data_IF_262896441331
#
_entry.id   IF_262896441331
#
_cell.length_a   1.000
_cell.length_b   1.000
_cell.length_c   1.000
_cell.angle_alpha   90.00
_cell.angle_beta   90.00
_cell.angle_gamma   90.00
#
_symmetry.space_group_name_H-M   'P 1'
#
loop_
_entity.id
_entity.type
_entity.pdbx_description
1 polymer ?
#
# COMPACT_ATOMS: atom_id res chain seq x y z
N UNK A 1 13.07 -1.31 3.00
CA UNK A 1 12.97 -2.81 3.54
C UNK A 1 13.77 -2.67 4.96
N UNK A 2 12.31 -2.81 5.60
CA UNK A 2 11.97 -3.20 7.20
C UNK A 2 12.07 -4.48 7.65
N UNK A 3 12.54 -5.16 6.91
CA UNK A 3 12.67 -6.26 7.45
C UNK A 3 12.90 -6.82 9.01
N UNK A 4 13.98 -6.05 9.39
CA UNK A 4 14.59 -6.75 10.87
C UNK A 4 13.50 -6.32 11.77
N UNK A 5 13.04 -5.00 11.37
CA UNK A 5 11.52 -4.35 12.29
C UNK A 5 10.59 -5.65 12.44
N UNK A 6 10.31 -6.60 11.12
CA UNK A 6 9.19 -7.19 11.25
C UNK A 6 9.45 -8.40 12.21
N UNK A 7 10.68 -9.21 11.78
CA UNK A 7 11.04 -10.01 12.35
C UNK A 7 11.43 -10.01 13.66
N UNK A 8 12.10 -9.15 14.37
CA UNK A 8 12.21 -8.80 15.72
C UNK A 8 10.76 -8.63 16.22
N UNK A 9 9.23 -7.33 15.38
CA UNK A 9 8.35 -7.40 16.58
C UNK A 9 7.90 -9.04 16.11
N UNK A 10 7.96 -10.06 15.05
CA UNK A 10 7.25 -10.93 15.55
C UNK A 10 7.76 -11.85 16.33
N UNK A 11 9.05 -11.64 16.35
CA UNK A 11 9.75 -12.82 17.49
C UNK A 11 9.29 -12.67 18.76
N UNK A 12 9.22 -11.11 18.97
CA UNK A 12 8.56 -10.42 20.61
C UNK A 12 6.99 -10.79 20.71
N UNK A 13 6.44 -10.79 19.89
CA UNK A 13 4.93 -10.98 19.95
C UNK A 13 4.93 -12.70 20.41
N UNK A 14 5.50 -13.76 19.49
CA UNK A 14 5.64 -14.86 19.86
C UNK A 14 6.58 -15.69 21.21
N UNK A 15 7.32 -14.68 21.55
CA UNK A 15 7.95 -15.04 22.89
C UNK A 15 6.72 -14.33 24.09
N UNK A 16 5.89 -13.24 23.85
CA UNK A 16 5.14 -12.77 24.79
C UNK A 16 3.70 -13.61 24.71
N UNK A 17 3.25 -13.89 23.48
CA UNK A 17 1.96 -14.28 23.57
C UNK A 17 1.78 -15.73 23.39
N UNK A 18 2.87 -16.51 23.08
CA UNK A 18 2.93 -18.23 22.84
C UNK A 18 3.74 -18.64 24.32
N UNK A 19 5.04 -17.99 24.17
CA UNK A 19 6.04 -18.92 24.58
C UNK A 19 5.68 -18.09 26.09
N UNK A 20 5.32 -17.08 26.72
CA UNK A 20 5.52 -16.29 28.08
C UNK A 20 6.46 -15.47 28.26
N UNK A 21 7.28 -15.60 27.71
CA UNK A 21 8.84 -15.46 28.30
C UNK A 21 9.39 -16.60 28.56
N UNK A 22 8.81 -17.75 28.84
CA UNK A 22 9.92 -19.20 29.69
C UNK A 22 10.40 -19.42 28.77
N UNK A 23 12.15 -19.74 29.31
CA UNK A 23 12.76 -20.64 28.68
C UNK A 23 12.52 -21.61 28.42
N UNK A 24 11.54 -21.66 27.18
CA UNK A 24 11.17 -23.84 27.62
C UNK A 24 12.31 -23.89 26.54
N UNK A 25 12.87 -24.93 27.31
CA UNK A 25 14.40 -26.09 26.69
C UNK A 25 14.14 -27.31 25.76
N UNK A 26 12.58 -27.43 26.23
CA UNK A 26 12.15 -28.85 25.12
C UNK A 26 11.65 -28.66 24.00
N UNK A 27 12.67 -29.14 22.97
CA UNK A 27 12.07 -28.95 21.50
C UNK A 27 10.71 -29.72 21.33
N UNK A 28 10.35 -30.22 21.67
CA UNK A 28 8.90 -31.29 21.43
C UNK A 28 7.70 -30.18 22.03
N UNK A 29 7.65 -29.40 22.99
CA UNK A 29 7.13 -28.92 23.08
C UNK A 29 7.09 -27.00 22.67
N UNK A 30 7.86 -26.92 22.12
CA UNK A 30 8.11 -25.85 21.04
C UNK A 30 7.27 -26.36 19.78
N UNK A 31 7.96 -27.62 19.24
CA UNK A 31 7.39 -27.92 18.01
C UNK A 31 5.30 -27.83 18.18
N UNK A 32 5.46 -28.65 19.66
CA UNK A 32 3.84 -28.15 19.50
C UNK A 32 3.16 -27.06 19.42
N UNK A 33 3.75 -25.96 20.36
CA UNK A 33 3.02 -24.42 20.57
C UNK A 33 2.98 -24.01 18.74
N UNK A 34 3.95 -24.12 18.05
CA UNK A 34 4.17 -23.77 16.68
C UNK A 34 3.47 -24.28 16.11
N UNK A 35 3.03 -25.37 15.78
CA UNK A 35 2.07 -26.28 14.91
C UNK A 35 0.45 -25.73 15.35
N UNK A 36 0.44 -26.23 16.56
CA UNK A 36 -0.80 -25.87 17.60
C UNK A 36 -1.65 -24.89 17.43
N UNK A 37 -0.29 -24.08 17.75
CA UNK A 37 -1.35 -22.38 18.53
C UNK A 37 -0.89 -21.52 16.80
N UNK A 38 0.19 -21.46 17.13
CA UNK A 38 0.98 -20.27 16.06
C UNK A 38 0.16 -20.48 14.69
N UNK A 39 0.45 -21.80 14.12
CA UNK A 39 -0.09 -21.80 12.86
C UNK A 39 -1.07 -22.19 12.46
N UNK A 40 -2.23 -21.83 13.21
CA UNK A 40 -3.53 -22.02 13.16
C UNK A 40 -3.74 -20.54 13.45
N UNK A 41 -3.22 -19.88 14.00
CA UNK A 41 -3.59 -18.19 14.55
C UNK A 41 -3.25 -17.85 12.68
N UNK A 42 -1.51 -17.91 12.65
CA UNK A 42 -1.74 -17.27 11.30
C UNK A 42 -2.10 -17.52 10.25
N UNK A 43 -3.10 -18.90 10.17
CA UNK A 43 -3.90 -19.15 9.08
C UNK A 43 -5.09 -18.23 9.42
N UNK A 44 -5.73 -18.21 10.70
CA UNK A 44 -6.97 -17.54 10.79
C UNK A 44 -6.66 -16.60 10.82
N UNK A 45 -5.27 -15.31 11.16
CA UNK A 45 -4.94 -14.30 10.69
C UNK A 45 -5.52 -13.75 9.36
N UNK A 46 -4.43 -14.70 8.45
CA UNK A 46 -4.01 -14.74 6.49
C UNK A 46 -5.33 -14.70 6.35
N UNK A 47 -6.47 -15.29 6.34
CA UNK A 47 -8.45 -15.58 6.25
C UNK A 47 -8.75 -14.59 6.48
N UNK A 48 -8.56 -13.62 7.44
CA UNK A 48 -9.44 -12.52 8.02
C UNK A 48 -8.98 -11.64 7.37
N UNK A 49 -7.70 -10.96 7.27
CA UNK A 49 -7.47 -10.27 6.25
C UNK A 49 -7.39 -10.37 4.88
N UNK A 50 -7.35 -11.66 4.21
CA UNK A 50 -7.99 -11.63 2.94
C UNK A 50 -9.11 -11.48 2.80
N UNK A 51 -10.21 -11.42 3.70
CA UNK A 51 -11.47 -11.48 3.76
C UNK A 51 -11.87 -9.90 4.09
N UNK A 52 -10.86 -9.43 4.78
CA UNK A 52 -10.62 -7.31 4.74
C UNK A 52 -11.95 -7.54 6.34
N UNK A 53 -11.58 -8.92 7.09
CA UNK A 53 -12.34 -8.61 8.10
C UNK A 53 -11.62 -7.77 9.52
N UNK A 54 -12.09 -7.44 9.88
CA UNK A 54 -11.71 -6.85 11.57
C UNK A 54 -10.18 -5.66 11.21
N UNK A 55 -9.69 -5.67 11.85
CA UNK A 55 -8.31 -4.12 12.26
C UNK A 55 -7.95 -4.17 10.66
N UNK A 56 -7.98 -3.59 10.12
CA UNK A 56 -7.48 -2.90 8.70
C UNK A 56 -5.35 -2.70 9.06
N UNK A 57 -4.83 -3.52 8.60
CA UNK A 57 -3.43 -2.96 8.40
C UNK A 57 -2.58 -1.92 8.25
N UNK A 58 -1.72 -1.59 8.73
CA UNK A 58 -1.31 -0.42 8.58
C UNK A 58 -0.88 -0.06 6.85
N UNK A 59 -0.76 -0.56 6.18
CA UNK A 59 -0.50 -0.33 5.07
C UNK A 59 -2.26 -0.17 4.22
N UNK A 60 -2.52 -1.13 4.27
CA UNK A 60 -4.04 -1.22 3.67
C UNK A 60 -4.57 0.12 4.16
N UNK A 61 -4.75 0.65 5.44
CA UNK A 61 -5.15 1.43 6.15
C UNK A 61 -4.63 2.99 5.45
N UNK A 62 -3.40 3.05 5.13
CA UNK A 62 -2.63 4.08 4.57
C UNK A 62 -3.30 4.02 2.88
N UNK A 63 -3.13 3.11 2.55
CA UNK A 63 -3.88 3.02 1.30
C UNK A 63 -5.04 3.37 1.00
N UNK A 64 -5.76 3.31 1.71
CA UNK A 64 -7.40 3.54 2.10
C UNK A 64 -7.29 5.21 1.94
N UNK A 65 -6.98 5.27 2.95
CA UNK A 65 -6.51 7.06 3.20
C UNK A 65 -6.03 7.96 1.73
N UNK A 66 -5.25 7.35 1.62
CA UNK A 66 -5.00 7.82 -0.03
C UNK A 66 -6.01 7.99 -0.79
N UNK A 67 -6.95 6.61 -1.04
CA UNK A 67 -8.00 6.57 -2.07
C UNK A 67 -9.03 7.47 -1.53
N UNK A 68 -9.50 7.87 -0.21
CA UNK A 68 -10.34 8.77 0.64
C UNK A 68 -9.89 9.89 0.11
N UNK A 69 -8.58 10.67 0.48
CA UNK A 69 -8.10 12.01 0.01
C UNK A 69 -8.51 12.07 -1.46
N UNK A 70 -8.70 10.94 -2.12
CA UNK A 70 -8.49 11.72 -3.67
C UNK A 70 -10.06 11.41 -4.21
N UNK A 71 -10.93 10.43 -3.27
CA UNK A 71 -12.39 10.23 -3.24
C UNK A 71 -13.22 11.82 -3.01
N UNK A 72 -12.41 12.30 -1.83
CA UNK A 72 -12.95 13.74 -1.57
C UNK A 72 -12.95 14.88 -2.24
N UNK A 73 -12.25 15.01 -3.12
CA UNK A 73 -12.34 15.80 -4.35
C UNK A 73 -13.16 15.81 -5.30
N UNK A 74 -14.33 17.02 -5.43
CA UNK A 74 -15.00 16.78 -6.17
C UNK A 74 -15.24 17.01 -7.69
N UNK A 75 -15.94 16.38 -8.56
CA UNK A 75 -15.66 16.44 -10.09
C UNK A 75 -15.64 17.76 -10.91
N UNK A 76 -16.43 18.76 -10.27
CA UNK A 76 -15.55 20.08 -10.77
C UNK A 76 -13.86 20.79 -10.66
N UNK A 77 -14.18 20.35 -9.26
CA UNK A 77 -12.47 20.31 -9.02
C UNK A 77 -11.10 19.33 -9.65
N UNK A 78 -12.18 18.29 -9.88
CA UNK A 78 -11.42 16.97 -10.46
C UNK A 78 -10.75 17.55 -12.10
N UNK A 79 -11.77 18.08 -12.81
CA UNK A 79 -11.69 18.26 -13.96
C UNK A 79 -10.72 19.93 -14.32
N UNK A 80 -10.72 20.32 -13.04
CA UNK A 80 -9.88 21.89 -13.23
C UNK A 80 -8.66 21.43 -12.65
N UNK A 81 -8.46 20.27 -11.81
CA UNK A 81 -6.90 20.03 -11.37
C UNK A 81 -6.00 19.15 -12.35
N UNK A 82 -6.82 18.48 -13.25
CA UNK A 82 -5.71 17.19 -13.76
C UNK A 82 -5.97 17.62 -15.30
N UNK A 83 -4.35 17.68 -16.13
CA UNK A 83 -4.65 17.74 -17.49
C UNK A 83 -4.20 16.45 -18.42
N UNK A 84 -4.53 16.35 -18.74
CA UNK A 84 -3.89 14.84 -20.11
C UNK A 84 -2.96 15.60 -20.99
N UNK A 85 -1.71 15.16 -21.02
CA UNK A 85 -1.02 15.40 -22.04
C UNK A 85 -0.26 14.79 -22.66
N UNK A 86 -0.06 14.82 -23.91
CA UNK A 86 0.70 14.08 -25.24
C UNK A 86 2.70 14.30 -25.13
N UNK A 87 3.51 13.33 -24.60
CA UNK A 87 5.16 13.88 -24.45
C UNK A 87 5.59 12.61 -25.13
N UNK A 88 6.15 12.97 -26.46
CA UNK A 88 6.82 11.54 -27.38
C UNK A 88 5.85 10.18 -27.32
N UNK A 89 4.91 10.68 -27.71
CA UNK A 89 3.62 9.88 -28.05
C UNK A 89 2.93 8.46 -27.16
N UNK A 90 3.54 9.72 -25.72
CA UNK A 90 2.83 8.66 -24.39
C UNK A 90 2.02 10.19 -23.82
N UNK A 91 1.37 9.04 -22.66
CA UNK A 91 0.06 10.22 -22.37
C UNK A 91 0.73 10.29 -21.29
N UNK A 92 0.81 11.76 -20.35
CA UNK A 92 1.05 12.16 -19.06
C UNK A 92 0.04 12.80 -18.50
N UNK A 93 0.15 13.09 -17.11
CA UNK A 93 -0.94 13.10 -16.59
C UNK A 93 -0.34 14.62 -15.91
N UNK A 94 -0.57 16.17 -15.68
CA UNK A 94 -0.39 16.87 -14.55
C UNK A 94 -1.41 17.19 -14.04
N UNK A 95 -0.92 16.93 -12.00
CA UNK A 95 -2.20 17.11 -11.38
C UNK A 95 -1.40 19.08 -10.45
N UNK A 96 -2.46 19.90 -10.90
CA UNK A 96 -2.49 21.14 -9.77
C UNK A 96 -2.80 20.79 -8.71
N UNK A 97 -2.23 21.17 -7.56
CA UNK A 97 -2.92 21.15 -6.35
C UNK A 97 -3.50 22.14 -5.88
N UNK A 98 -4.58 22.20 -5.32
CA UNK A 98 -5.71 23.59 -4.42
C UNK A 98 -5.65 24.43 -3.50
N UNK A 99 -4.44 23.53 -2.78
CA UNK A 99 -3.69 23.96 -1.56
C UNK A 99 -2.52 24.96 -1.10
N UNK A 100 -1.97 24.22 -2.68
CA UNK A 100 -0.61 24.66 -2.75
C UNK A 100 0.11 25.20 -4.33
N UNK A 101 0.61 25.99 -4.49
CA UNK A 101 1.16 26.57 -6.04
C UNK A 101 1.76 25.78 -5.77
N UNK A 102 1.81 24.03 -6.42
CA UNK A 102 2.86 22.98 -6.84
C UNK A 102 1.45 21.91 -7.64
N UNK A 103 3.10 21.99 -8.74
CA UNK A 103 2.26 20.83 -9.76
C UNK A 103 2.61 19.54 -9.64
N UNK A 104 1.92 18.01 -10.09
CA UNK A 104 2.50 16.77 -9.62
C UNK A 104 2.84 16.08 -11.33
N UNK A 105 3.78 15.71 -12.08
CA UNK A 105 3.52 14.99 -13.03
C UNK A 105 3.66 13.46 -12.85
N UNK A 106 3.18 13.01 -13.70
CA UNK A 106 2.47 11.41 -13.62
C UNK A 106 2.82 11.04 -14.62
N UNK A 107 3.82 9.69 -15.10
CA UNK A 107 4.33 9.39 -16.56
C UNK A 107 3.32 8.37 -15.98
N UNK A 108 3.11 7.97 -17.58
CA UNK A 108 2.90 6.47 -17.61
C UNK A 108 3.25 5.91 -19.10
N UNK A 109 3.21 4.54 -18.81
CA UNK A 109 3.74 3.70 -20.02
C UNK A 109 2.71 2.69 -20.35
N UNK A 110 2.26 2.38 -21.38
CA UNK A 110 1.22 1.66 -22.00
C UNK A 110 -0.46 1.47 -21.36
N UNK A 111 -0.42 3.14 -20.61
CA UNK A 111 -1.71 3.29 -19.55
C UNK A 111 -1.48 2.72 -18.32
N UNK A 112 -0.67 2.06 -17.94
CA UNK A 112 -0.12 2.22 -16.71
C UNK A 112 0.51 3.44 -16.03
N UNK A 113 0.18 3.71 -15.08
CA UNK A 113 0.97 5.11 -14.03
C UNK A 113 2.06 4.24 -13.60
N UNK A 114 3.74 4.68 -13.70
CA UNK A 114 4.48 4.44 -13.64
C UNK A 114 5.18 5.41 -12.29
N UNK A 115 5.16 6.72 -12.21
CA UNK A 115 5.84 7.33 -11.08
C UNK A 115 5.30 8.19 -10.83
N UNK A 116 4.92 9.43 -9.64
CA UNK A 116 4.92 10.85 -9.49
C UNK A 116 6.00 10.95 -9.14
N UNK A 117 5.94 12.63 -9.22
CA UNK A 117 7.27 13.56 -8.63
C UNK A 117 6.76 14.06 -7.39
N UNK A 118 5.59 13.81 -6.67
CA UNK A 118 5.26 14.01 -5.30
C UNK A 118 6.27 13.15 -4.30
N UNK A 119 6.51 13.73 -3.29
CA UNK A 119 7.01 13.13 -1.92
C UNK A 119 6.53 11.65 -1.29
N UNK A 120 5.03 11.95 -1.32
CA UNK A 120 4.49 10.45 -0.97
C UNK A 120 4.96 9.15 -2.10
N UNK A 121 4.88 9.59 -2.95
CA UNK A 121 5.56 8.83 -4.18
C UNK A 121 6.92 7.97 -3.90
N UNK A 122 7.77 9.22 -4.18
CA UNK A 122 8.95 9.09 -3.86
C UNK A 122 9.68 8.49 -2.78
N UNK A 123 9.30 9.05 -1.14
CA UNK A 123 9.54 8.04 0.10
C UNK A 123 8.88 6.56 0.12
N UNK A 124 7.67 6.48 -0.54
CA UNK A 124 7.07 4.96 -0.41
C UNK A 124 6.83 4.20 -1.62
N UNK A 125 7.45 4.29 -2.22
CA UNK A 125 7.30 3.78 -3.93
C UNK A 125 5.80 2.83 -4.07
N UNK A 126 4.80 3.53 -3.86
CA UNK A 126 3.35 2.82 -3.65
C UNK A 126 2.15 4.16 -4.03
N UNK A 127 1.11 3.49 -4.49
CA UNK A 127 0.31 4.69 -5.21
C UNK A 127 0.08 5.84 -4.43
N UNK A 128 -0.13 6.99 -5.25
CA UNK A 128 0.03 7.90 -4.20
C UNK A 128 -1.87 9.16 -4.38
N UNK A 129 -1.80 9.70 -3.65
CA UNK A 129 -3.45 10.08 -3.88
C UNK A 129 -3.31 10.77 -5.50
N UNK A 130 -2.30 11.21 -6.04
CA UNK A 130 -2.68 12.06 -7.25
C UNK A 130 -2.58 10.74 -8.40
N UNK A 131 -2.43 9.68 -8.30
CA UNK A 131 -2.65 8.00 -9.06
C UNK A 131 -3.92 7.68 -9.16
N UNK A 132 -4.70 7.94 -7.96
CA UNK A 132 -5.94 7.16 -7.20
C UNK A 132 -6.70 8.49 -7.86
N UNK A 133 -6.19 10.04 -7.84
CA UNK A 133 -7.22 11.40 -8.77
C UNK A 133 -7.13 10.99 -10.43
N UNK A 134 -5.58 10.30 -10.85
CA UNK A 134 -6.09 10.10 -12.17
C UNK A 134 -6.80 8.79 -12.52
N UNK A 135 -7.09 8.06 -12.14
CA UNK A 135 -8.02 6.57 -11.89
C UNK A 135 -9.11 7.21 -11.81
N UNK A 136 -9.64 8.31 -11.26
CA UNK A 136 -10.86 8.62 -10.83
C UNK A 136 -11.27 9.46 -12.74
N UNK A 137 -9.75 10.26 -12.95
CA UNK A 137 -10.52 11.64 -14.05
C UNK A 137 -10.44 10.22 -15.67
N UNK A 138 -9.76 9.82 -15.80
CA UNK A 138 -8.73 8.65 -16.85
C UNK A 138 -9.47 6.91 -16.64
N UNK A 139 -10.79 5.99 -16.70
CA UNK A 139 -10.52 4.90 -16.62
C UNK A 139 -9.93 4.18 -17.41
N UNK A 140 -9.24 4.81 -18.44
CA UNK A 140 -8.69 3.86 -19.29
C UNK A 140 -7.29 3.31 -18.66
N UNK A 141 -6.54 4.26 -17.54
CA UNK A 141 -5.31 4.28 -16.93
C UNK A 141 -5.53 3.01 -15.76
N UNK A 142 -4.32 2.57 -15.50
CA UNK A 142 -4.39 1.90 -14.44
C UNK A 142 -3.61 2.65 -13.47
N UNK A 143 -4.03 2.51 -12.34
CA UNK A 143 -2.96 2.74 -10.90
C UNK A 143 -2.27 1.94 -10.67
N UNK A 144 -0.72 2.47 -10.50
CA UNK A 144 0.77 2.22 -10.10
C UNK A 144 0.36 0.95 -9.43
N UNK A 145 0.80 -0.61 -9.51
CA UNK A 145 0.85 -1.59 -8.79
C UNK A 145 2.39 -1.78 -8.74
N UNK A 146 2.76 -1.90 -7.00
CA UNK A 146 3.94 -2.19 -6.43
C UNK A 146 4.28 -3.70 -6.82
N UNK A 147 5.29 -3.87 -7.97
CA UNK A 147 5.53 -5.29 -8.21
C UNK A 147 4.72 -6.30 -8.57
N UNK A 148 4.99 -5.88 -9.82
CA UNK A 148 4.50 -7.89 -10.77
C UNK A 148 5.90 -7.65 -12.03
N UNK A 149 6.75 -7.35 -11.32
CA UNK A 149 8.13 -7.80 -12.38
C UNK A 149 9.13 -8.62 -10.90
N UNK A 150 8.26 -9.73 -10.75
CA UNK A 150 9.41 -10.63 -10.34
C UNK A 150 8.71 -12.10 -10.97
N UNK A 151 9.49 -12.23 -12.10
CA UNK A 151 9.75 -13.77 -12.88
C UNK A 151 10.50 -14.50 -11.96
#
# INVERSE_FOLDING_TARGET
METNNYIESWHSQLKINYLQRKRDRRLDRLIFILVDDVHIDFMHNTARMAANIGRMNSETRETRKRMIAAEEINELSLQDMVQKVYIEEEVCYIVKSFTAEVVYDISTEQGMMTACNCIDFQRNKRACKHMYLIYRFDKNCVVYIQGRLSR
#
